data_IF_482532341313
#
_entry.id   IF_482532341313
#
_cell.length_a   1.000
_cell.length_b   1.000
_cell.length_c   1.000
_cell.angle_alpha   90.00
_cell.angle_beta   90.00
_cell.angle_gamma   90.00
#
_symmetry.space_group_name_H-M   'P 1'
#
loop_
_entity.id
_entity.type
_entity.pdbx_description
1 polymer ?
#
# COMPACT_ATOMS: atom_id res chain seq x y z
N UNK A 1 25.07 -21.91 14.24
CA UNK A 1 26.01 -21.25 13.47
C UNK A 1 27.14 -21.14 13.05
N UNK A 2 27.95 -21.83 12.00
CA UNK A 2 29.35 -21.89 12.20
C UNK A 2 29.84 -21.30 10.47
N UNK A 3 30.75 -20.39 10.68
CA UNK A 3 30.70 -18.84 9.54
C UNK A 3 30.03 -19.22 8.84
N UNK A 4 28.70 -18.38 9.49
CA UNK A 4 28.01 -17.88 9.02
C UNK A 4 26.72 -18.99 7.96
N UNK A 5 26.95 -19.68 8.69
CA UNK A 5 26.11 -21.41 7.90
C UNK A 5 25.49 -21.66 9.14
N UNK A 6 24.32 -22.31 8.81
CA UNK A 6 23.40 -23.71 9.47
C UNK A 6 24.07 -24.35 9.18
N UNK A 7 23.93 -25.60 10.10
CA UNK A 7 24.53 -27.13 10.34
C UNK A 7 23.40 -27.86 10.32
N UNK A 8 24.01 -29.37 9.36
CA UNK A 8 22.68 -29.75 9.15
C UNK A 8 21.45 -30.15 10.11
N UNK A 9 22.16 -30.11 11.76
CA UNK A 9 20.85 -30.13 12.67
C UNK A 9 19.74 -29.03 13.17
N UNK A 10 20.76 -27.82 12.75
CA UNK A 10 19.72 -26.52 12.48
C UNK A 10 19.08 -26.59 11.52
N UNK A 11 19.43 -27.03 9.84
CA UNK A 11 18.76 -27.18 8.81
C UNK A 11 16.94 -27.72 9.18
N UNK A 12 17.50 -29.21 9.92
CA UNK A 12 16.66 -29.89 10.00
C UNK A 12 14.97 -29.34 10.75
N UNK A 13 16.19 -28.56 12.25
CA UNK A 13 14.77 -28.26 13.16
C UNK A 13 14.46 -27.19 12.64
N UNK A 14 14.95 -26.26 11.81
CA UNK A 14 14.46 -24.98 10.39
C UNK A 14 13.32 -25.52 10.02
N UNK A 15 13.87 -26.61 9.04
CA UNK A 15 12.93 -27.20 8.47
C UNK A 15 11.79 -27.75 8.73
N UNK A 16 11.65 -28.30 10.03
CA UNK A 16 10.19 -28.85 10.62
C UNK A 16 9.37 -27.49 10.86
N UNK A 17 9.69 -26.78 10.57
CA UNK A 17 8.84 -25.29 11.63
C UNK A 17 7.50 -25.14 10.60
N UNK A 18 6.92 -24.74 10.94
CA UNK A 18 5.33 -24.27 9.91
C UNK A 18 5.72 -23.05 9.60
N UNK A 19 6.62 -22.20 10.10
CA UNK A 19 7.01 -20.90 9.98
C UNK A 19 8.17 -20.47 8.60
N UNK A 20 8.47 -22.00 8.30
CA UNK A 20 10.07 -22.42 7.16
C UNK A 20 9.05 -22.67 5.66
N UNK A 21 9.68 -22.62 4.74
CA UNK A 21 8.77 -22.78 3.45
C UNK A 21 10.80 -24.02 2.76
N UNK A 22 11.13 -23.24 3.08
CA UNK A 22 12.95 -24.16 2.91
C UNK A 22 13.63 -23.72 3.69
N UNK A 23 15.07 -24.11 3.71
CA UNK A 23 16.29 -24.09 4.52
C UNK A 23 17.57 -24.50 3.80
N UNK A 24 18.23 -23.23 3.02
CA UNK A 24 19.82 -23.46 2.72
C UNK A 24 20.77 -23.49 3.77
N UNK A 25 21.85 -23.55 3.48
CA UNK A 25 23.15 -23.37 4.47
C UNK A 25 22.96 -21.95 4.79
N UNK A 26 22.64 -20.36 4.12
CA UNK A 26 23.17 -19.58 4.63
C UNK A 26 21.35 -18.64 4.30
N UNK A 27 20.65 -19.22 3.69
CA UNK A 27 19.64 -18.45 3.58
C UNK A 27 17.63 -19.01 4.00
N UNK A 28 17.14 -18.62 4.71
CA UNK A 28 16.17 -18.79 5.40
C UNK A 28 14.59 -18.84 4.27
N UNK A 29 13.86 -19.51 3.84
CA UNK A 29 12.24 -19.06 3.10
C UNK A 29 11.82 -19.22 3.87
N UNK A 30 10.73 -18.31 4.11
CA UNK A 30 9.78 -18.15 5.54
C UNK A 30 8.40 -18.13 4.92
N UNK A 31 7.41 -18.71 5.19
CA UNK A 31 6.03 -18.94 4.37
C UNK A 31 5.38 -17.82 4.77
N UNK A 32 4.73 -17.44 3.53
CA UNK A 32 3.98 -16.39 3.46
C UNK A 32 3.11 -16.00 4.54
N UNK A 33 2.28 -17.03 5.33
CA UNK A 33 1.46 -17.15 6.08
C UNK A 33 1.97 -16.60 7.34
N UNK A 34 3.19 -16.79 7.69
CA UNK A 34 4.53 -16.17 8.96
C UNK A 34 4.47 -15.23 8.54
N UNK A 35 4.86 -15.02 7.45
CA UNK A 35 5.17 -13.13 7.00
C UNK A 35 4.16 -12.41 7.50
N UNK A 36 2.89 -12.89 6.94
CA UNK A 36 1.49 -11.76 6.47
C UNK A 36 1.46 -12.06 8.55
N UNK A 37 1.40 -12.91 9.26
CA UNK A 37 0.99 -13.14 10.76
C UNK A 37 2.51 -12.24 11.46
N UNK A 38 3.45 -11.86 11.13
CA UNK A 38 4.41 -11.58 11.88
C UNK A 38 4.22 -9.62 11.22
N UNK A 39 4.24 -9.31 10.46
CA UNK A 39 3.70 -8.05 10.05
C UNK A 39 2.83 -7.59 10.49
N UNK A 40 1.00 -8.35 10.75
CA UNK A 40 0.06 -8.06 11.46
C UNK A 40 0.04 -7.09 13.24
N UNK A 41 1.23 -8.56 13.90
CA UNK A 41 1.29 -8.79 15.09
C UNK A 41 2.39 -7.19 15.30
N UNK A 42 3.92 -7.12 14.67
CA UNK A 42 4.46 -5.67 14.21
C UNK A 42 4.13 -4.71 14.24
N UNK A 43 3.10 -4.33 13.54
CA UNK A 43 2.18 -3.13 13.52
C UNK A 43 1.74 -3.30 14.74
N UNK A 44 0.67 -4.07 15.18
CA UNK A 44 -0.01 -3.87 16.43
C UNK A 44 1.19 -4.10 18.11
N UNK A 45 2.44 -3.35 17.28
CA UNK A 45 3.41 -2.79 18.65
C UNK A 45 3.83 -3.70 19.26
N UNK A 46 4.11 -5.37 19.25
CA UNK A 46 4.86 -6.11 19.83
C UNK A 46 6.23 -6.35 19.18
N UNK A 47 7.41 -6.69 19.88
CA UNK A 47 8.51 -7.20 19.46
C UNK A 47 8.74 -8.65 18.41
N UNK A 48 9.54 -7.66 16.95
CA UNK A 48 9.98 -8.77 16.27
C UNK A 48 10.50 -10.18 17.05
N UNK A 49 11.51 -9.94 17.88
CA UNK A 49 11.82 -10.70 18.61
C UNK A 49 11.31 -11.80 19.27
N UNK A 50 10.26 -11.54 19.71
CA UNK A 50 9.50 -12.26 20.75
C UNK A 50 8.14 -13.38 19.86
N UNK A 51 7.80 -12.54 18.38
CA UNK A 51 7.07 -13.11 17.40
C UNK A 51 7.94 -14.16 16.90
N UNK A 52 8.96 -13.88 16.81
CA UNK A 52 10.17 -15.12 16.34
C UNK A 52 10.33 -16.06 17.00
N UNK A 53 10.51 -15.76 18.18
CA UNK A 53 10.58 -16.98 19.65
C UNK A 53 9.87 -18.11 19.69
N UNK A 54 8.61 -17.45 19.68
CA UNK A 54 7.01 -17.64 19.65
C UNK A 54 7.38 -19.03 18.23
N UNK A 55 7.23 -18.50 17.33
CA UNK A 55 7.28 -19.33 16.17
C UNK A 55 8.59 -20.51 15.82
N UNK A 56 9.31 -20.06 17.07
CA UNK A 56 10.63 -21.35 17.27
C UNK A 56 11.32 -20.58 16.60
N UNK A 57 11.87 -19.77 15.98
CA UNK A 57 12.79 -19.00 15.00
C UNK A 57 13.37 -18.32 15.96
N UNK A 58 13.95 -18.46 17.86
CA UNK A 58 15.02 -17.77 18.44
C UNK A 58 15.68 -17.12 17.62
N UNK A 59 15.67 -15.62 18.03
CA UNK A 59 16.97 -14.84 17.49
C UNK A 59 18.63 -15.16 17.93
N UNK A 60 18.28 -16.22 18.88
CA UNK A 60 19.90 -16.83 19.18
C UNK A 60 20.46 -17.33 18.37
N UNK A 61 19.41 -18.41 17.75
CA UNK A 61 19.94 -19.45 17.22
C UNK A 61 20.06 -19.08 15.93
N UNK A 62 18.66 -18.16 14.96
CA UNK A 62 18.84 -17.46 13.51
C UNK A 62 19.96 -16.34 13.42
N UNK A 63 19.69 -15.45 14.77
CA UNK A 63 20.72 -14.17 14.75
C UNK A 63 19.67 -13.03 14.63
N UNK A 64 19.93 -12.36 15.53
CA UNK A 64 19.25 -10.79 15.75
C UNK A 64 19.48 -10.10 14.76
N UNK A 65 20.66 -9.85 14.20
CA UNK A 65 20.43 -8.85 12.62
C UNK A 65 19.70 -9.52 11.71
N UNK A 66 19.46 -11.19 11.16
CA UNK A 66 18.63 -11.63 10.28
C UNK A 66 16.84 -11.46 10.67
N UNK A 67 15.98 -11.43 11.80
CA UNK A 67 15.19 -10.97 12.07
C UNK A 67 14.89 -9.49 11.75
N UNK A 68 15.80 -8.17 12.26
CA UNK A 68 15.95 -7.07 11.97
C UNK A 68 15.63 -6.94 10.30
N UNK A 69 16.53 -7.61 9.77
CA UNK A 69 16.34 -7.06 7.96
C UNK A 69 15.07 -7.75 7.54
N UNK A 70 14.70 -9.04 8.41
CA UNK A 70 13.15 -9.60 7.47
C UNK A 70 12.09 -8.27 7.86
N UNK A 71 12.45 -7.94 9.10
CA UNK A 71 10.99 -6.79 9.44
C UNK A 71 11.40 -5.50 8.45
N UNK A 72 12.46 -4.94 8.26
CA UNK A 72 12.89 -4.18 7.36
C UNK A 72 12.61 -4.53 5.94
N UNK A 73 12.37 -5.48 5.53
CA UNK A 73 12.25 -5.85 4.29
C UNK A 73 11.45 -5.53 3.98
N UNK A 74 10.74 -6.80 4.88
CA UNK A 74 8.78 -6.82 4.57
C UNK A 74 7.90 -5.68 4.74
N UNK A 75 8.61 -4.82 5.47
CA UNK A 75 8.12 -3.34 5.90
C UNK A 75 7.82 -2.47 4.04
N UNK A 76 9.11 -2.44 4.01
CA UNK A 76 9.59 -2.30 2.48
C UNK A 76 8.48 -2.47 1.36
N UNK A 77 8.05 -3.71 1.47
CA UNK A 77 7.36 -4.86 0.40
C UNK A 77 5.49 -4.09 0.82
N UNK A 78 5.42 -4.01 1.97
CA UNK A 78 4.00 -3.56 2.25
C UNK A 78 4.04 -2.49 1.29
N UNK A 79 5.03 -1.29 1.58
CA UNK A 79 4.84 0.17 1.16
C UNK A 79 4.86 -0.11 -0.50
N UNK A 80 5.34 -0.94 -1.20
CA UNK A 80 5.47 -1.00 -2.88
C UNK A 80 4.03 -1.79 -2.93
N UNK A 81 3.39 -2.83 -2.24
CA UNK A 81 2.14 -3.26 -2.54
C UNK A 81 1.15 -2.58 -2.35
N UNK A 82 1.35 -1.68 -1.67
CA UNK A 82 0.20 -0.42 -1.52
C UNK A 82 0.47 0.67 -2.71
N UNK A 83 1.57 1.25 -3.29
CA UNK A 83 1.37 1.98 -3.94
C UNK A 83 0.82 1.59 -5.11
N UNK A 84 1.15 -0.06 -5.71
CA UNK A 84 1.26 -0.90 -7.09
C UNK A 84 -0.22 -0.82 -6.82
N UNK A 85 -0.97 -1.02 -5.93
CA UNK A 85 -2.45 -1.15 -5.93
C UNK A 85 -2.77 0.48 -5.68
N UNK A 86 -2.32 1.07 -5.76
CA UNK A 86 -2.72 2.76 -5.89
C UNK A 86 -3.03 3.28 -7.49
N UNK A 87 -1.35 2.88 -8.06
CA UNK A 87 -1.35 2.95 -9.66
C UNK A 87 -2.38 2.42 -10.40
N UNK A 88 -2.75 1.30 -9.96
CA UNK A 88 -3.93 0.79 -10.90
C UNK A 88 -4.93 1.52 -11.07
N UNK A 89 -5.48 2.27 -9.95
CA UNK A 89 -6.86 3.17 -9.57
C UNK A 89 -6.79 4.39 -10.21
N UNK A 90 -5.11 5.09 -10.09
CA UNK A 90 -4.88 6.29 -10.27
C UNK A 90 -5.01 6.20 -12.12
N UNK A 91 -4.78 5.63 -13.01
CA UNK A 91 -4.88 4.95 -14.33
C UNK A 91 -6.28 5.26 -14.71
N UNK A 92 -7.34 4.84 -14.04
CA UNK A 92 -8.60 5.20 -14.62
C UNK A 92 -8.69 6.54 -14.60
N UNK A 93 -8.23 7.21 -13.71
CA UNK A 93 -8.29 9.18 -13.27
C UNK A 93 -7.26 9.81 -14.14
N UNK A 94 -6.39 9.02 -14.63
CA UNK A 94 -5.44 10.42 -15.88
C UNK A 94 -6.62 10.27 -16.77
N UNK A 95 -6.75 8.78 -17.58
CA UNK A 95 -7.63 9.28 -18.47
C UNK A 95 -9.01 10.02 -18.69
N UNK A 96 -9.75 10.53 -17.53
CA UNK A 96 -10.59 11.44 -17.74
C UNK A 96 -10.43 12.46 -17.85
N UNK A 97 -8.73 12.90 -17.18
CA UNK A 97 -8.14 14.20 -17.03
C UNK A 97 -8.15 15.07 -18.13
N UNK A 98 -7.25 14.01 -19.39
CA UNK A 98 -6.91 14.82 -20.78
C UNK A 98 -8.51 14.44 -21.54
N UNK A 99 -9.28 14.25 -21.28
CA UNK A 99 -10.73 14.66 -22.11
C UNK A 99 -10.94 15.69 -21.55
N UNK A 100 -10.56 16.37 -20.25
CA UNK A 100 -11.54 17.59 -19.78
C UNK A 100 -10.44 18.84 -19.91
N UNK A 101 -9.04 18.43 -20.37
CA UNK A 101 -8.48 19.48 -20.17
C UNK A 101 -8.19 19.98 -21.83
N UNK A 102 -8.92 20.21 -22.69
CA UNK A 102 -9.24 20.16 -24.17
C UNK A 102 -10.15 21.47 -23.95
N UNK A 103 -10.78 21.74 -22.34
CA UNK A 103 -11.53 23.02 -22.53
C UNK A 103 -11.25 24.21 -21.90
N UNK A 104 -10.03 24.14 -21.19
CA UNK A 104 -9.26 25.10 -20.44
C UNK A 104 -8.14 26.47 -20.91
N UNK A 105 -7.85 25.97 -22.62
CA UNK A 105 -7.04 26.09 -22.72
C UNK A 105 -7.10 27.92 -23.65
N UNK A 106 -7.88 28.94 -23.04
CA UNK A 106 -8.06 30.29 -23.52
C UNK A 106 -8.29 31.03 -22.26
N UNK A 107 -7.13 31.06 -21.46
CA UNK A 107 -7.25 32.01 -20.28
C UNK A 107 -5.77 32.16 -19.64
N UNK A 108 -5.01 33.11 -20.33
CA UNK A 108 -3.60 33.89 -19.72
C UNK A 108 -3.08 34.22 -18.17
N UNK A 109 -2.59 34.22 -17.42
CA UNK A 109 -1.30 34.91 -17.52
C UNK A 109 -0.30 34.45 -16.75
N UNK A 110 0.73 33.81 -17.30
CA UNK A 110 2.44 34.74 -16.49
C UNK A 110 2.39 34.35 -15.08
N UNK A 111 3.93 33.66 -15.12
CA UNK A 111 5.31 33.72 -14.31
C UNK A 111 5.46 34.07 -12.50
N UNK A 112 6.15 33.52 -11.94
CA UNK A 112 6.60 34.94 -10.80
C UNK A 112 7.67 33.62 -10.03
N UNK A 113 9.04 33.05 -9.93
CA UNK A 113 9.47 32.30 -8.67
C UNK A 113 9.85 33.65 -7.89
N UNK A 114 9.33 33.50 -6.38
CA UNK A 114 10.87 33.81 -5.03
C UNK A 114 10.31 32.76 -4.02
N UNK A 115 11.32 32.16 -3.57
CA UNK A 115 11.65 31.98 -1.94
C UNK A 115 11.64 33.06 -1.19
N UNK A 116 11.20 32.75 -0.16
CA UNK A 116 11.47 33.01 1.35
C UNK A 116 10.43 32.26 2.40
N UNK A 117 11.05 31.80 3.25
CA UNK A 117 10.37 31.31 4.46
C UNK A 117 9.82 31.95 5.53
N UNK A 118 8.01 32.46 5.77
CA UNK A 118 7.47 32.59 6.86
C UNK A 118 6.87 32.13 7.25
N UNK A 119 6.19 31.16 8.42
CA UNK A 119 5.16 31.01 8.79
C UNK A 119 3.96 31.30 9.18
N UNK A 120 3.42 31.27 8.12
CA UNK A 120 2.12 31.88 7.88
C UNK A 120 0.96 31.22 7.22
N UNK A 121 1.68 30.02 6.62
CA UNK A 121 0.94 29.06 5.39
C UNK A 121 -0.09 27.78 5.80
N UNK A 122 0.23 27.92 7.36
CA UNK A 122 -0.38 26.26 7.26
C UNK A 122 -2.28 26.51 7.49
N UNK A 123 -3.10 27.71 7.65
CA UNK A 123 -4.42 28.68 6.85
C UNK A 123 -5.01 28.49 5.69
N UNK A 124 -3.55 28.44 5.35
CA UNK A 124 -4.38 28.57 3.92
C UNK A 124 -4.25 27.63 2.50
N UNK A 125 -3.33 26.55 3.59
CA UNK A 125 -3.23 25.18 3.18
C UNK A 125 -4.07 24.55 3.50
N UNK A 126 -4.87 24.66 5.12
CA UNK A 126 -5.90 24.24 5.29
C UNK A 126 -7.50 24.35 4.60
N UNK A 127 -7.08 25.65 4.03
CA UNK A 127 -8.39 26.44 3.19
C UNK A 127 -8.58 25.79 1.67
N UNK A 128 -7.51 25.67 1.09
CA UNK A 128 -7.28 24.79 -0.18
C UNK A 128 -7.62 23.17 -0.06
N UNK A 129 -6.54 22.60 0.77
CA UNK A 129 -7.95 21.33 1.41
C UNK A 129 -9.24 21.50 0.88
N UNK A 130 -9.86 21.99 1.80
CA UNK A 130 -10.62 22.04 2.51
C UNK A 130 -11.79 22.21 1.00
N UNK A 131 -11.79 23.08 0.28
CA UNK A 131 -12.12 23.88 -1.20
C UNK A 131 -11.58 22.24 -2.00
N UNK A 132 -10.53 22.37 -1.96
CA UNK A 132 -10.68 20.72 -3.38
C UNK A 132 -10.99 19.35 -2.62
N UNK A 133 -11.43 19.01 -1.12
CA UNK A 133 -12.18 18.44 -1.20
C UNK A 133 -14.02 18.32 -1.22
N UNK A 134 -14.35 19.84 -1.18
CA UNK A 134 -15.55 19.98 -1.39
C UNK A 134 -15.79 19.78 -2.54
N UNK A 135 -14.96 20.08 -3.78
CA UNK A 135 -15.27 19.89 -4.77
C UNK A 135 -14.92 18.43 -5.78
N UNK A 136 -14.89 17.24 -4.80
CA UNK A 136 -14.16 15.93 -4.80
C UNK A 136 -15.67 15.82 -4.76
N UNK A 137 -16.13 15.84 -3.49
CA UNK A 137 -17.60 15.30 -3.31
C UNK A 137 -18.27 16.08 -4.00
N UNK A 138 -18.35 17.39 -4.20
CA UNK A 138 -19.61 17.57 -5.21
C UNK A 138 -19.41 17.12 -6.91
N UNK A 139 -17.98 16.82 -7.29
CA UNK A 139 -17.58 15.94 -8.13
C UNK A 139 -17.94 14.48 -8.59
N UNK A 140 -18.12 13.55 -6.74
CA UNK A 140 -18.60 12.60 -6.48
C UNK A 140 -20.27 12.57 -7.07
N UNK A 141 -20.80 13.87 -6.13
CA UNK A 141 -22.40 13.70 -6.00
C UNK A 141 -23.02 13.75 -7.50
N UNK A 142 -22.29 14.42 -8.80
CA UNK A 142 -22.29 14.64 -9.89
C UNK A 142 -22.35 12.92 -10.53
N UNK A 143 -21.47 12.53 -10.39
CA UNK A 143 -20.99 10.80 -10.82
C UNK A 143 -22.39 9.86 -10.45
N UNK A 144 -22.62 9.88 -9.26
CA UNK A 144 -23.27 9.24 -9.04
C UNK A 144 -24.71 9.20 -9.62
N UNK A 145 -25.31 10.96 -9.78
CA UNK A 145 -26.76 11.32 -10.17
C UNK A 145 -26.56 11.18 -11.86
N UNK A 146 -25.19 10.98 -12.46
CA UNK A 146 -25.45 10.49 -14.08
C UNK A 146 -25.74 8.91 -13.82
N UNK A 147 -24.68 8.52 -13.19
CA UNK A 147 -25.00 6.60 -12.99
C UNK A 147 -25.87 6.61 -12.61
N UNK A 148 -27.36 7.00 -11.61
CA UNK A 148 -28.89 6.63 -11.66
C UNK A 148 -29.57 7.30 -12.85
N UNK A 149 -29.21 7.95 -13.20
CA UNK A 149 -29.74 8.33 -14.56
C UNK A 149 -29.68 7.45 -15.78
N UNK A 150 -28.39 6.42 -15.82
CA UNK A 150 -27.90 5.67 -16.32
C UNK A 150 -28.53 4.09 -16.63
N UNK A 151 -28.43 3.75 -15.10
CA UNK A 151 -29.08 2.53 -14.48
C UNK A 151 -30.81 2.71 -14.83
N UNK A 152 -31.67 4.28 -14.83
CA UNK A 152 -32.75 4.18 -15.19
C UNK A 152 -32.69 3.90 -16.68
N UNK A 153 -32.06 4.50 -17.25
CA UNK A 153 -32.79 3.96 -19.23
C UNK A 153 -32.38 2.59 -19.05
N UNK A 154 -31.26 2.13 -18.41
CA UNK A 154 -31.05 0.83 -19.04
C UNK A 154 -31.94 -0.27 -18.50
N UNK A 155 -32.84 0.48 -17.48
CA UNK A 155 -34.04 -0.76 -17.15
C UNK A 155 -34.90 -0.44 -17.42
N UNK A 156 -35.50 0.96 -17.96
CA UNK A 156 -36.01 1.11 -19.58
C UNK A 156 -36.41 0.66 -20.25
N UNK A 157 -35.04 0.68 -20.92
CA UNK A 157 -34.64 -0.54 -22.43
C UNK A 157 -34.90 -2.34 -21.76
N UNK A 158 -34.24 -2.65 -20.72
CA UNK A 158 -34.31 -3.86 -20.29
C UNK A 158 -36.38 -4.04 -20.17
N UNK A 159 -37.10 -3.17 -19.54
CA UNK A 159 -38.33 -3.46 -19.40
C UNK A 159 -38.95 -3.68 -21.14
N UNK A 160 -38.20 -2.97 -22.10
CA UNK A 160 -38.82 -3.80 -23.45
C UNK A 160 -38.72 -4.75 -23.71
N UNK A 161 -37.65 -5.44 -23.67
CA UNK A 161 -37.59 -6.54 -23.99
C UNK A 161 -38.03 -8.10 -23.03
N UNK A 162 -38.87 -7.21 -22.16
CA UNK A 162 -39.38 -8.60 -20.93
C UNK A 162 -40.76 -8.63 -21.43
N UNK A 163 -41.06 -7.63 -22.36
CA UNK A 163 -42.63 -8.17 -23.02
C UNK A 163 -42.84 -8.28 -24.42
#
# INVERSE_FOLDING_TARGET
>A
MIDGKFTAKERAYLSSLPAVKSVSASHIRYSDRFRVEVMCRYNAGESPSAIFREAGLDPKLIGYKRVERCIARWKQQERDERRKGKGAMNHYLQDVEDDLSIAELQGATHEGETNDLTEADESQDMAAKLAQAQLTINKCDLLIAKQALRIDELERVLRKFIQ
#
